data_IF_586993284084
#
_entry.id   IF_586993284084
#
_cell.length_a   1.000
_cell.length_b   1.000
_cell.length_c   1.000
_cell.angle_alpha   90.00
_cell.angle_beta   90.00
_cell.angle_gamma   90.00
#
_symmetry.space_group_name_H-M   'P 1'
#
loop_
_entity.id
_entity.type
_entity.pdbx_description
1 polymer ?
#
# COMPACT_ATOMS: atom_id res chain seq x y z
N UNK A 1 30.54 5.96 17.96
CA UNK A 1 30.14 4.65 16.81
C UNK A 1 28.99 3.92 16.50
N UNK A 2 27.80 4.15 17.03
CA UNK A 2 26.55 3.88 16.87
C UNK A 2 25.89 4.43 16.11
N UNK A 3 26.27 6.16 15.54
CA UNK A 3 26.09 6.80 14.41
C UNK A 3 26.41 5.75 12.64
N UNK A 4 27.96 5.88 12.50
CA UNK A 4 28.34 5.21 11.59
C UNK A 4 27.97 4.17 11.25
N UNK A 5 27.35 2.52 12.36
CA UNK A 5 26.57 2.07 12.00
C UNK A 5 25.33 1.68 11.68
N UNK A 6 24.45 3.30 11.75
CA UNK A 6 23.24 3.22 10.88
C UNK A 6 23.31 4.10 9.95
N UNK A 7 24.62 4.39 9.30
CA UNK A 7 24.83 4.78 8.09
C UNK A 7 25.10 3.82 7.07
N UNK A 8 25.54 2.76 7.74
CA UNK A 8 25.87 1.68 6.67
C UNK A 8 24.92 0.69 5.86
N UNK A 9 23.75 0.73 7.03
CA UNK A 9 22.14 -0.03 7.18
C UNK A 9 21.44 0.67 6.47
N UNK A 10 21.33 2.33 6.45
CA UNK A 10 20.98 2.69 5.60
C UNK A 10 21.21 3.12 4.29
N UNK A 11 22.69 2.77 3.94
CA UNK A 11 23.33 2.68 2.61
C UNK A 11 22.72 1.46 1.51
N UNK A 12 22.84 0.23 2.72
CA UNK A 12 22.40 -1.25 2.13
C UNK A 12 20.65 -0.67 1.95
N UNK A 13 20.25 -0.89 2.54
CA UNK A 13 18.87 -0.57 2.32
C UNK A 13 18.15 0.48 1.31
N UNK A 14 19.45 1.35 1.13
CA UNK A 14 18.63 2.73 -0.04
C UNK A 14 19.43 1.86 -1.62
N UNK A 15 20.44 0.58 -1.13
CA UNK A 15 21.05 -0.25 -2.14
C UNK A 15 19.75 -1.26 -2.75
N UNK A 16 19.53 -1.95 -1.38
CA UNK A 16 18.07 -2.93 -1.25
C UNK A 16 17.03 -2.49 -2.30
N UNK A 17 16.19 -1.16 -2.04
CA UNK A 17 15.60 -0.35 -2.98
C UNK A 17 15.73 0.08 -4.80
N UNK A 18 16.91 0.41 -4.33
CA UNK A 18 17.42 0.51 -5.94
C UNK A 18 17.80 -0.90 -6.34
N UNK A 19 18.22 -1.72 -5.64
CA UNK A 19 17.76 -3.49 -6.37
C UNK A 19 16.65 -3.67 -6.86
N UNK A 20 15.33 -3.75 -6.00
CA UNK A 20 14.26 -4.09 -5.77
C UNK A 20 13.52 -3.15 -7.51
N UNK A 21 13.95 -1.75 -7.29
CA UNK A 21 13.63 -1.02 -8.12
C UNK A 21 13.73 -1.81 -10.21
N UNK A 22 15.02 -2.77 -10.21
CA UNK A 22 14.99 -3.25 -11.13
C UNK A 22 14.87 -4.67 -11.30
N UNK A 23 13.88 -5.10 -10.29
CA UNK A 23 12.46 -6.44 -10.25
C UNK A 23 11.86 -6.09 -11.09
N UNK A 24 11.68 -7.13 -12.69
CA UNK A 24 10.24 -6.77 -13.05
C UNK A 24 9.09 -6.95 -12.62
N UNK A 25 8.23 -5.50 -12.76
CA UNK A 25 6.70 -6.20 -12.22
C UNK A 25 6.50 -6.83 -12.61
N UNK A 26 4.91 -6.81 -11.86
CA UNK A 26 4.35 -7.90 -12.27
C UNK A 26 3.81 -7.97 -13.90
N UNK A 27 3.81 -9.64 -14.30
CA UNK A 27 3.70 -9.19 -15.85
C UNK A 27 2.24 -8.85 -15.81
N UNK A 28 2.34 -7.72 -16.61
CA UNK A 28 0.62 -7.21 -17.13
C UNK A 28 0.01 -8.37 -17.94
N UNK A 29 -0.40 -9.15 -17.98
CA UNK A 29 -1.13 -9.77 -18.77
C UNK A 29 -1.88 -8.98 -19.99
N UNK A 30 -1.20 -8.78 -21.42
CA UNK A 30 -0.53 -7.34 -21.95
C UNK A 30 -1.85 -7.31 -22.50
N UNK A 31 -2.91 -7.58 -22.46
CA UNK A 31 -4.09 -7.21 -23.47
C UNK A 31 -5.28 -5.77 -23.34
N UNK A 32 -4.71 -4.98 -22.30
CA UNK A 32 -5.58 -4.17 -22.25
C UNK A 32 -4.85 -2.38 -21.63
N UNK A 33 -3.38 -2.73 -21.00
CA UNK A 33 -2.99 -1.70 -20.70
C UNK A 33 -1.98 -0.46 -21.71
N UNK A 34 -2.70 -0.12 -22.23
CA UNK A 34 -2.19 0.72 -23.94
C UNK A 34 -1.22 1.89 -22.81
N UNK A 35 -0.01 2.67 -23.70
CA UNK A 35 -0.13 4.00 -22.99
C UNK A 35 -0.67 4.94 -22.53
N UNK A 36 -0.29 5.68 -21.18
CA UNK A 36 -1.15 6.12 -20.30
C UNK A 36 -0.67 7.89 -20.84
N UNK A 37 -1.84 8.85 -21.10
CA UNK A 37 -1.37 9.92 -20.94
C UNK A 37 -2.16 10.82 -20.19
N UNK A 38 -1.88 12.23 -19.94
CA UNK A 38 -2.35 12.90 -19.49
C UNK A 38 -3.23 14.18 -20.47
N UNK A 39 -4.40 14.22 -19.98
CA UNK A 39 -5.63 14.83 -20.96
C UNK A 39 -6.31 16.25 -20.56
N UNK A 40 -6.38 17.27 -20.76
CA UNK A 40 -7.26 18.05 -20.47
C UNK A 40 -8.39 17.80 -20.82
N UNK A 41 -9.75 17.57 -20.37
CA UNK A 41 -11.11 18.10 -20.82
C UNK A 41 -12.01 18.90 -21.20
N UNK A 42 -11.88 19.03 -22.20
CA UNK A 42 -12.67 20.48 -23.16
C UNK A 42 -13.83 20.15 -23.52
N UNK A 43 -14.58 19.05 -23.48
CA UNK A 43 -16.10 19.32 -23.30
C UNK A 43 -16.51 17.75 -23.33
N UNK A 44 -17.50 17.88 -22.79
CA UNK A 44 -18.37 16.93 -21.57
C UNK A 44 -19.47 16.61 -22.40
N UNK A 45 -20.14 15.50 -22.98
CA UNK A 45 -21.37 15.46 -23.03
C UNK A 45 -21.84 13.92 -22.33
N UNK A 46 -23.43 13.98 -21.46
CA UNK A 46 -23.89 12.80 -20.58
C UNK A 46 -25.05 12.90 -20.81
N UNK A 47 -25.40 12.89 -22.44
CA UNK A 47 -26.42 12.41 -23.12
C UNK A 47 -27.09 10.82 -22.70
N UNK A 48 -25.59 10.17 -22.74
CA UNK A 48 -26.44 8.54 -22.83
C UNK A 48 -25.97 8.35 -20.93
N UNK A 49 -25.59 9.85 -20.16
CA UNK A 49 -25.56 8.60 -18.63
C UNK A 49 -26.80 9.13 -18.39
N UNK A 50 -27.51 8.15 -17.44
CA UNK A 50 -28.80 7.34 -16.85
C UNK A 50 -28.63 7.90 -15.30
N UNK A 51 -29.51 8.24 -14.94
CA UNK A 51 -29.71 8.09 -13.12
C UNK A 51 -30.36 7.60 -12.41
N UNK A 52 -30.10 6.30 -11.72
CA UNK A 52 -30.92 5.42 -10.99
C UNK A 52 -30.60 5.55 -9.23
N UNK A 53 -31.64 6.51 -9.02
CA UNK A 53 -31.52 6.15 -7.06
C UNK A 53 -30.20 7.31 -7.22
N UNK A 54 -29.38 6.98 -6.57
CA UNK A 54 -27.84 7.65 -6.43
C UNK A 54 -27.06 7.55 -7.45
N UNK A 55 -27.52 6.11 -8.34
CA UNK A 55 -26.12 5.43 -9.15
C UNK A 55 -26.19 5.98 -10.68
N UNK A 56 -25.29 6.38 -11.11
CA UNK A 56 -25.01 6.93 -12.56
C UNK A 56 -24.36 5.65 -13.42
N UNK A 57 -25.09 5.93 -14.76
CA UNK A 57 -24.60 4.25 -15.39
C UNK A 57 -24.75 4.65 -17.04
N UNK A 58 -23.71 4.04 -18.12
CA UNK A 58 -24.04 4.61 -18.96
C UNK A 58 -22.47 5.34 -19.57
N UNK A 59 -22.62 6.16 -20.66
CA UNK A 59 -21.33 6.31 -21.16
C UNK A 59 -21.13 7.51 -21.37
N UNK A 60 -20.32 8.29 -20.42
CA UNK A 60 -20.10 10.07 -20.55
C UNK A 60 -18.68 10.12 -22.03
N UNK A 61 -19.63 10.59 -22.83
CA UNK A 61 -18.33 10.97 -23.74
C UNK A 61 -17.48 12.35 -23.52
N UNK A 62 -16.24 12.31 -23.90
CA UNK A 62 -15.60 13.37 -23.67
C UNK A 62 -14.63 13.46 -24.91
N UNK A 63 -14.59 15.28 -25.01
CA UNK A 63 -12.88 15.48 -25.58
C UNK A 63 -12.39 16.15 -24.76
N UNK A 64 -10.92 15.45 -25.18
CA UNK A 64 -9.78 15.80 -24.51
C UNK A 64 -8.77 16.20 -25.37
N UNK A 65 -7.69 17.17 -24.78
CA UNK A 65 -6.75 17.69 -25.54
C UNK A 65 -5.24 16.65 -24.40
N UNK A 66 -4.81 16.36 -25.46
CA UNK A 66 -3.38 15.82 -25.42
C UNK A 66 -2.12 16.36 -25.11
N UNK A 67 -1.29 16.30 -24.58
CA UNK A 67 -0.22 17.23 -24.27
C UNK A 67 0.24 17.92 -25.66
N UNK A 68 0.43 17.19 -27.09
CA UNK A 68 0.48 17.47 -28.11
C UNK A 68 -0.19 18.43 -29.04
N UNK A 69 -1.21 18.99 -27.90
CA UNK A 69 -2.31 19.92 -28.58
C UNK A 69 -3.58 19.15 -29.49
N UNK A 70 -3.67 17.95 -29.56
CA UNK A 70 -4.29 17.47 -30.34
C UNK A 70 -5.63 17.09 -30.05
N UNK A 71 -6.79 16.79 -30.31
CA UNK A 71 -7.98 17.16 -29.84
C UNK A 71 -8.76 15.77 -29.88
N UNK A 72 -8.56 14.90 -29.16
CA UNK A 72 -9.48 13.45 -29.47
C UNK A 72 -10.76 13.37 -28.82
N UNK A 73 -11.45 12.67 -28.86
CA UNK A 73 -12.59 11.81 -28.07
C UNK A 73 -12.47 10.83 -27.49
N UNK A 74 -12.58 10.74 -26.27
CA UNK A 74 -12.65 9.59 -25.21
C UNK A 74 -14.29 9.37 -24.86
N UNK A 75 -13.95 7.89 -23.82
CA UNK A 75 -15.13 7.34 -23.64
C UNK A 75 -14.71 7.33 -21.99
N UNK A 76 -15.72 7.88 -21.18
CA UNK A 76 -15.67 6.84 -19.86
C UNK A 76 -17.04 6.44 -19.24
N UNK A 77 -16.70 4.74 -18.50
CA UNK A 77 -17.50 4.12 -18.82
C UNK A 77 -18.25 3.94 -17.18
N UNK A 78 -19.10 4.41 -17.08
CA UNK A 78 -20.28 4.65 -15.18
C UNK A 78 -20.85 3.24 -15.74
N UNK A 79 -20.42 1.82 -14.41
CA UNK A 79 -20.19 0.87 -14.39
C UNK A 79 -21.59 0.67 -13.61
N UNK A 80 -22.62 1.88 -12.53
CA UNK A 80 -23.03 1.58 -11.43
C UNK A 80 -22.41 1.40 -10.34
N UNK A 81 -21.05 1.75 -10.36
CA UNK A 81 -20.10 1.16 -9.12
C UNK A 81 -19.52 2.36 -8.85
N UNK A 82 -20.05 2.65 -7.44
CA UNK A 82 -19.55 3.82 -6.55
C UNK A 82 -18.21 4.38 -6.53
N UNK A 83 -17.56 3.12 -5.97
CA UNK A 83 -15.76 2.76 -5.86
C UNK A 83 -15.09 3.37 -6.88
N UNK A 84 -15.71 3.24 -8.39
CA UNK A 84 -15.08 3.22 -10.08
C UNK A 84 -15.40 4.57 -10.71
N UNK A 85 -16.75 4.94 -10.37
CA UNK A 85 -17.12 5.76 -11.63
C UNK A 85 -16.89 6.92 -11.37
N UNK A 86 -16.20 7.75 -12.23
CA UNK A 86 -15.72 9.18 -11.79
C UNK A 86 -16.57 9.97 -12.95
N UNK A 87 -17.44 11.03 -12.70
CA UNK A 87 -17.95 11.79 -14.03
C UNK A 87 -17.01 13.24 -14.01
N UNK A 88 -16.32 13.51 -14.98
CA UNK A 88 -15.03 14.36 -15.24
C UNK A 88 -16.37 16.13 -16.37
N UNK A 89 -15.73 16.51 -15.48
CA UNK A 89 -16.24 18.20 -16.06
C UNK A 89 -15.02 19.33 -16.69
N UNK A 90 -15.90 20.16 -17.62
CA UNK A 90 -14.85 20.88 -18.38
C UNK A 90 -13.62 21.49 -17.64
N UNK A 91 -12.06 21.49 -17.77
CA UNK A 91 -11.16 22.45 -17.59
C UNK A 91 -10.20 21.34 -16.06
N UNK A 92 -10.85 19.65 -15.66
CA UNK A 92 -10.43 18.89 -15.36
C UNK A 92 -9.21 18.07 -16.03
N UNK A 93 -8.25 17.57 -15.60
CA UNK A 93 -7.74 16.60 -16.28
C UNK A 93 -7.36 14.96 -15.91
N UNK A 94 -7.58 13.90 -16.91
CA UNK A 94 -7.89 13.52 -17.09
C UNK A 94 -6.35 12.34 -17.39
N UNK A 95 -6.57 11.28 -16.77
CA UNK A 95 -5.72 10.19 -17.09
C UNK A 95 -6.47 9.18 -18.55
N UNK A 96 -5.50 9.27 -19.76
CA UNK A 96 -6.30 8.86 -20.60
C UNK A 96 -5.85 7.70 -21.11
N UNK A 97 -6.21 6.19 -21.67
CA UNK A 97 -5.52 5.66 -22.26
C UNK A 97 -5.22 5.43 -24.04
N UNK A 98 -4.26 5.58 -24.10
CA UNK A 98 -3.84 5.55 -25.94
C UNK A 98 -4.13 4.67 -26.74
N UNK A 99 -4.46 4.75 -27.79
CA UNK A 99 -4.88 3.59 -28.82
C UNK A 99 -5.77 4.25 -29.57
N UNK A 100 -6.74 3.21 -30.52
CA UNK A 100 -7.45 3.65 -31.49
C UNK A 100 -8.62 4.73 -30.47
N UNK A 101 -9.17 5.10 -31.74
CA UNK A 101 -10.18 6.30 -31.27
C UNK A 101 -11.51 5.26 -30.98
N UNK A 102 -12.52 5.52 -29.91
CA UNK A 102 -12.68 6.28 -28.77
C UNK A 102 -11.16 5.90 -27.58
N UNK A 103 -10.84 7.37 -27.41
CA UNK A 103 -9.79 6.57 -26.11
C UNK A 103 -10.94 6.44 -24.69
N UNK A 104 -9.72 5.94 -23.77
CA UNK A 104 -10.54 5.44 -23.14
C UNK A 104 -10.17 6.52 -21.48
N UNK A 105 -11.16 6.88 -20.91
CA UNK A 105 -11.00 8.04 -19.90
C UNK A 105 -10.79 7.26 -18.38
N UNK A 106 -9.72 6.79 -17.93
CA UNK A 106 -9.26 5.78 -16.87
C UNK A 106 -9.79 6.31 -15.56
N UNK A 107 -9.08 7.64 -14.97
CA UNK A 107 -9.18 8.50 -13.60
C UNK A 107 -8.86 9.89 -13.77
N UNK A 108 -9.21 11.06 -12.71
CA UNK A 108 -8.57 12.06 -12.55
C UNK A 108 -7.17 11.81 -12.68
N UNK A 109 -6.49 12.81 -12.66
CA UNK A 109 -4.61 13.08 -12.84
C UNK A 109 -4.57 13.58 -11.25
N UNK A 110 -4.37 12.60 -10.14
CA UNK A 110 -4.30 13.08 -8.99
C UNK A 110 -2.68 13.27 -8.95
N UNK A 111 -1.82 12.82 -9.62
CA UNK A 111 -0.22 12.50 -9.33
C UNK A 111 0.71 13.81 -8.77
N UNK A 112 -0.44 14.76 -9.28
CA UNK A 112 0.67 16.14 -8.84
C UNK A 112 0.11 16.77 -7.17
N UNK A 113 -0.89 16.29 -6.95
CA UNK A 113 -1.87 16.49 -5.53
C UNK A 113 -1.44 16.13 -4.39
N UNK A 114 -1.17 14.76 -5.15
CA UNK A 114 -0.57 13.48 -4.46
C UNK A 114 0.79 13.97 -4.26
N UNK A 115 1.96 14.30 -4.98
CA UNK A 115 2.94 15.03 -4.39
C UNK A 115 3.47 15.51 -3.99
N UNK A 116 2.43 16.83 -3.85
CA UNK A 116 1.97 17.72 -3.15
C UNK A 116 2.34 17.53 -1.28
N UNK A 117 1.24 16.46 -1.29
CA UNK A 117 0.78 15.94 -0.29
C UNK A 117 1.70 15.12 0.53
N UNK A 118 2.36 14.29 -0.20
CA UNK A 118 3.57 13.49 0.02
C UNK A 118 4.62 14.19 0.28
N UNK A 119 4.94 15.37 -0.45
CA UNK A 119 5.91 16.64 -0.33
C UNK A 119 5.85 17.45 0.89
N UNK A 120 4.83 17.50 1.51
CA UNK A 120 4.15 18.80 2.88
C UNK A 120 4.69 17.65 4.00
N UNK A 121 3.55 16.27 3.64
CA UNK A 121 4.09 15.27 5.18
C UNK A 121 5.62 15.02 5.33
N UNK A 122 6.25 14.74 4.46
CA UNK A 122 8.14 14.70 4.58
C UNK A 122 8.74 15.90 5.20
N UNK A 123 8.54 17.08 4.88
CA UNK A 123 8.44 18.15 5.54
C UNK A 123 8.36 18.46 7.00
N UNK A 124 7.34 18.01 7.19
CA UNK A 124 6.80 18.10 8.36
C UNK A 124 7.26 17.10 9.43
N UNK A 125 7.53 15.46 8.62
CA UNK A 125 7.55 14.72 9.57
C UNK A 125 9.60 14.96 9.70
N UNK A 126 10.39 15.57 8.54
CA UNK A 126 11.13 15.92 9.01
C UNK A 126 11.83 17.39 9.90
N UNK A 127 11.00 18.07 9.75
CA UNK A 127 10.97 19.58 10.58
C UNK A 127 11.03 18.84 12.26
N UNK A 128 9.58 18.34 12.65
CA UNK A 128 9.33 17.81 13.66
C UNK A 128 10.03 16.61 14.20
N UNK A 129 10.68 15.59 13.20
CA UNK A 129 11.24 14.40 14.18
C UNK A 129 12.77 14.79 13.84
N UNK A 130 13.07 15.75 12.91
CA UNK A 130 14.83 15.72 12.81
C UNK A 130 15.27 14.53 12.51
N UNK A 131 16.53 13.91 12.61
CA UNK A 131 17.23 13.06 12.14
C UNK A 131 16.22 11.72 11.98
N UNK A 132 15.50 11.35 13.54
CA UNK A 132 14.60 10.38 13.57
C UNK A 132 13.20 10.32 12.34
N UNK A 133 13.17 11.42 12.22
CA UNK A 133 12.07 11.77 11.08
C UNK A 133 12.57 11.42 10.11
N UNK A 134 13.89 11.86 9.51
CA UNK A 134 14.07 11.40 7.89
C UNK A 134 14.23 9.75 8.27
N UNK A 135 14.65 9.23 9.06
CA UNK A 135 14.35 7.26 9.05
C UNK A 135 13.45 7.25 8.94
N UNK A 136 12.38 7.67 9.28
CA UNK A 136 10.87 7.04 9.55
C UNK A 136 10.37 7.71 8.16
N UNK A 137 10.72 8.42 7.15
CA UNK A 137 10.17 8.68 6.29
C UNK A 137 10.99 7.68 4.99
N UNK A 138 12.08 7.38 5.13
CA UNK A 138 13.23 6.56 4.43
C UNK A 138 12.49 4.95 5.20
N UNK A 139 11.83 4.56 6.03
CA UNK A 139 11.52 3.31 6.59
C UNK A 139 10.19 2.92 5.75
N UNK A 140 9.43 4.39 5.55
CA UNK A 140 7.89 4.31 5.10
C UNK A 140 7.95 3.82 3.09
N UNK A 141 9.17 4.97 2.88
CA UNK A 141 9.30 4.61 0.97
C UNK A 141 10.01 3.24 0.79
N UNK A 142 10.72 2.53 1.97
CA UNK A 142 11.38 1.09 1.57
C UNK A 142 9.87 -0.01 1.77
N UNK A 143 8.98 0.57 2.50
CA UNK A 143 7.82 -0.24 2.78
C UNK A 143 7.18 -0.24 1.81
N UNK A 144 6.74 0.92 1.37
CA UNK A 144 6.37 1.22 0.06
C UNK A 144 6.42 0.50 -1.01
N UNK A 145 7.93 0.26 -1.66
CA UNK A 145 8.80 -0.04 -2.54
C UNK A 145 8.52 -1.80 -2.51
N UNK A 146 9.35 -2.05 -1.30
CA UNK A 146 8.95 -3.74 -1.15
C UNK A 146 7.59 -4.44 -1.25
N UNK A 147 6.80 -3.88 -0.77
CA UNK A 147 5.19 -4.06 -1.13
C UNK A 147 4.89 -4.26 -2.57
N UNK A 148 5.21 -3.00 -3.31
CA UNK A 148 4.86 -2.41 -4.86
C UNK A 148 6.10 -3.57 -5.91
N UNK A 149 7.27 -4.09 -5.23
CA UNK A 149 8.07 -4.82 -6.28
C UNK A 149 8.71 -5.64 -5.62
N UNK A 150 8.23 -6.45 -4.17
CA UNK A 150 7.84 -7.77 -3.41
C UNK A 150 6.78 -8.41 -3.79
N UNK A 151 5.97 -8.11 -2.78
CA UNK A 151 4.34 -8.43 -1.91
C UNK A 151 3.81 -8.84 -3.22
N UNK A 152 3.74 -7.97 -4.60
CA UNK A 152 2.51 -7.79 -4.92
C UNK A 152 2.88 -8.93 -6.03
N UNK A 153 4.44 -8.56 -6.55
CA UNK A 153 4.56 -9.43 -7.80
C UNK A 153 4.99 -11.09 -7.08
N UNK A 154 4.88 -11.41 -6.20
CA UNK A 154 4.53 -12.79 -5.64
C UNK A 154 3.29 -13.24 -5.34
N UNK A 155 2.32 -12.43 -4.95
CA UNK A 155 0.99 -12.49 -4.69
C UNK A 155 0.46 -13.49 -6.10
N UNK A 156 0.79 -11.77 -7.20
CA UNK A 156 0.30 -12.26 -8.29
C UNK A 156 0.95 -13.33 -9.12
N UNK A 157 2.24 -13.92 -8.66
CA UNK A 157 2.82 -15.10 -9.49
C UNK A 157 2.23 -16.50 -8.98
N UNK A 158 1.02 -16.65 -8.30
CA UNK A 158 0.74 -17.69 -7.53
C UNK A 158 1.17 -18.22 -6.36
N UNK A 159 1.70 -17.34 -5.53
CA UNK A 159 2.18 -17.57 -4.13
C UNK A 159 1.27 -17.74 -3.27
N UNK A 160 1.31 -18.36 -2.35
CA UNK A 160 0.27 -17.80 -0.81
C UNK A 160 0.35 -16.31 -1.02
N UNK A 161 -0.33 -15.56 -0.42
CA UNK A 161 -0.69 -14.78 -0.84
C UNK A 161 -0.34 -14.39 0.96
N UNK A 162 -0.97 -15.11 1.85
CA UNK A 162 -1.12 -14.80 3.09
C UNK A 162 0.25 -14.93 3.77
N UNK A 163 0.69 -16.32 3.32
CA UNK A 163 2.26 -16.32 3.83
C UNK A 163 3.39 -15.54 3.75
N UNK A 164 3.45 -15.29 1.74
CA UNK A 164 4.02 -14.07 1.30
C UNK A 164 3.58 -12.68 2.27
N UNK A 165 2.70 -12.18 2.61
CA UNK A 165 2.73 -11.48 3.03
C UNK A 165 3.44 -11.30 4.98
N UNK A 166 3.01 -12.50 5.38
CA UNK A 166 3.56 -12.92 6.59
C UNK A 166 5.11 -12.44 6.49
N UNK A 167 5.98 -13.40 5.31
CA UNK A 167 7.46 -13.14 5.32
C UNK A 167 7.71 -11.86 4.97
N UNK A 168 7.31 -11.18 3.83
CA UNK A 168 7.49 -9.43 3.67
C UNK A 168 7.06 -8.81 5.39
N UNK A 169 6.05 -9.06 5.61
CA UNK A 169 5.84 -8.12 6.91
C UNK A 169 7.39 -8.42 8.31
N UNK A 170 7.18 -9.37 8.31
CA UNK A 170 8.29 -9.84 9.06
C UNK A 170 9.58 -9.06 9.04
N UNK A 171 10.03 -8.88 7.86
CA UNK A 171 11.66 -8.50 7.02
C UNK A 171 10.93 -6.82 7.28
N UNK A 172 10.01 -6.08 6.87
CA UNK A 172 9.72 -5.30 7.05
C UNK A 172 10.22 -4.44 8.90
N UNK A 173 9.16 -5.19 9.45
CA UNK A 173 9.10 -4.87 11.03
C UNK A 173 10.50 -5.22 11.63
N UNK A 174 11.18 -6.27 10.68
CA UNK A 174 12.70 -5.87 11.59
C UNK A 174 13.72 -4.93 10.78
N UNK A 175 13.73 -4.37 10.07
CA UNK A 175 14.02 -3.05 9.25
C UNK A 175 13.80 -2.17 10.04
N UNK A 176 12.12 -1.50 10.17
CA UNK A 176 11.69 -0.63 11.02
C UNK A 176 12.57 -0.22 12.39
N UNK A 177 12.35 -1.93 12.95
CA UNK A 177 12.54 -1.19 14.09
C UNK A 177 13.95 -1.25 14.78
N UNK A 178 15.04 -1.81 13.18
CA UNK A 178 16.50 -1.54 13.59
C UNK A 178 16.84 -0.51 13.67
N UNK A 179 16.02 0.64 12.72
CA UNK A 179 16.09 1.84 11.77
C UNK A 179 15.55 2.80 12.97
N UNK A 180 14.38 2.08 13.87
CA UNK A 180 13.86 3.90 14.73
C UNK A 180 14.25 3.43 16.23
N UNK A 181 14.58 1.97 16.68
CA UNK A 181 14.58 1.34 17.68
C UNK A 181 16.22 1.33 18.25
N UNK A 182 17.15 1.13 16.84
CA UNK A 182 18.15 0.70 17.00
C UNK A 182 18.77 -1.41 17.58
N UNK A 183 19.88 -0.81 17.56
CA UNK A 183 20.19 -2.37 18.04
C UNK A 183 20.25 -2.34 19.46
N UNK A 184 19.07 -2.51 20.02
CA UNK A 184 18.83 -2.73 22.00
C UNK A 184 18.40 -3.90 22.01
N UNK A 185 18.27 -4.46 23.50
CA UNK A 185 17.71 -5.33 23.77
C UNK A 185 16.31 -5.19 24.09
N UNK A 186 15.65 -4.23 24.36
CA UNK A 186 14.39 -3.59 23.87
C UNK A 186 13.97 -3.92 22.98
N UNK A 187 14.53 -3.22 21.29
CA UNK A 187 14.37 -3.11 20.33
C UNK A 187 13.96 -4.49 19.32
N UNK A 188 15.07 -5.85 20.14
CA UNK A 188 14.83 -7.05 20.15
C UNK A 188 13.53 -7.99 20.43
N UNK A 189 13.57 -7.73 21.92
CA UNK A 189 12.44 -7.92 22.49
C UNK A 189 10.82 -7.21 22.06
N UNK A 190 11.01 -6.18 21.31
CA UNK A 190 9.95 -5.44 20.65
C UNK A 190 9.27 -6.10 19.34
N UNK A 191 10.84 -6.35 18.66
CA UNK A 191 10.90 -7.25 17.28
C UNK A 191 10.03 -8.60 17.96
N UNK A 192 10.54 -9.25 18.53
CA UNK A 192 9.99 -10.55 18.80
C UNK A 192 8.53 -10.80 19.36
N UNK A 193 8.04 -9.70 19.74
CA UNK A 193 6.85 -9.36 20.12
C UNK A 193 5.80 -8.76 19.04
N UNK A 194 6.03 -8.31 18.64
CA UNK A 194 5.68 -7.70 17.40
C UNK A 194 5.33 -9.30 16.55
N UNK A 195 6.64 -9.70 16.22
CA UNK A 195 6.39 -11.42 14.91
C UNK A 195 5.16 -12.20 15.57
N UNK A 196 5.20 -12.20 17.18
CA UNK A 196 4.30 -13.36 17.22
C UNK A 196 3.39 -13.16 17.36
N UNK A 197 3.08 -11.55 17.55
CA UNK A 197 1.30 -10.87 17.25
C UNK A 197 0.85 -10.75 15.70
N UNK A 198 1.78 -11.05 14.65
CA UNK A 198 1.49 -10.98 13.65
C UNK A 198 1.75 -12.41 13.07
N UNK A 199 2.26 -13.28 13.64
CA UNK A 199 2.14 -14.89 13.64
C UNK A 199 0.75 -15.35 14.10
N UNK A 200 0.26 -14.92 15.34
CA UNK A 200 -1.12 -15.39 15.81
C UNK A 200 -2.19 -14.37 15.01
N UNK A 201 -1.97 -13.30 14.45
CA UNK A 201 -3.05 -12.89 13.84
C UNK A 201 -2.90 -13.42 12.31
N UNK A 202 -2.24 -14.05 11.60
CA UNK A 202 -2.20 -15.34 10.45
C UNK A 202 -3.08 -16.25 11.00
N UNK A 203 -2.49 -16.99 12.24
CA UNK A 203 -3.28 -17.99 12.10
C UNK A 203 -4.67 -17.93 12.52
N UNK A 204 -5.16 -17.40 13.42
CA UNK A 204 -6.63 -16.33 13.72
C UNK A 204 -6.98 -16.22 12.15
N UNK A 205 -6.88 -15.19 11.57
CA UNK A 205 -7.27 -14.85 10.33
C UNK A 205 -7.58 -15.84 9.48
N UNK A 206 -6.64 -17.09 8.98
CA UNK A 206 -7.02 -18.80 8.27
C UNK A 206 -7.41 -19.35 8.97
N UNK A 207 -7.92 -19.70 10.06
CA UNK A 207 -8.75 -20.38 11.10
C UNK A 207 -10.12 -19.74 11.33
N UNK A 208 -10.33 -18.41 11.18
CA UNK A 208 -11.98 -17.85 11.19
C UNK A 208 -12.18 -17.36 9.48
N UNK A 209 -11.18 -17.24 8.46
CA UNK A 209 -11.54 -17.03 7.40
C UNK A 209 -12.39 -19.22 6.59
N UNK A 210 -11.64 -19.69 7.11
CA UNK A 210 -12.12 -20.83 6.91
C UNK A 210 -13.70 -21.24 7.52
N UNK A 211 -13.48 -20.96 8.89
CA UNK A 211 -14.68 -21.52 10.21
C UNK A 211 -15.78 -20.53 9.31
N UNK A 212 -15.99 -19.49 9.10
CA UNK A 212 -16.47 -18.24 8.47
C UNK A 212 -17.02 -18.30 6.97
N UNK A 213 -16.32 -19.34 6.44
CA UNK A 213 -16.79 -19.47 4.61
C UNK A 213 -16.67 -18.23 4.15
N UNK A 214 -15.70 -17.20 4.81
CA UNK A 214 -14.85 -15.66 3.80
C UNK A 214 -14.57 -16.45 2.43
N UNK A 215 -15.02 -15.84 1.28
CA UNK A 215 -14.94 -16.08 0.01
C UNK A 215 -13.36 -15.24 -0.35
N UNK A 216 -13.33 -14.15 -0.04
CA UNK A 216 -12.07 -13.45 -0.34
C UNK A 216 -13.32 -12.54 -0.69
N UNK A 217 -13.94 -12.15 -1.83
CA UNK A 217 -14.79 -11.35 -2.35
C UNK A 217 -15.34 -10.19 -2.35
N UNK A 218 -15.53 -9.96 -0.51
CA UNK A 218 -15.84 -8.95 0.05
C UNK A 218 -14.57 -7.47 0.01
N UNK A 219 -13.37 -8.01 -0.23
CA UNK A 219 -12.50 -6.75 -0.28
C UNK A 219 -13.11 -5.42 -1.64
N UNK A 220 -12.61 -4.68 -1.33
CA UNK A 220 -12.67 -3.25 -2.14
C UNK A 220 -11.88 -3.89 -3.68
N UNK A 221 -12.29 -3.58 -4.31
CA UNK A 221 -11.47 -4.11 -6.26
C UNK A 221 -10.92 -4.91 -6.45
N UNK A 222 -11.79 -6.24 -5.43
CA UNK A 222 -11.26 -7.66 -6.12
C UNK A 222 -12.05 -7.56 -7.30
N UNK A 223 -13.58 -7.19 -7.83
CA UNK A 223 -13.87 -7.52 -9.30
C UNK A 223 -12.92 -7.23 -10.21
N UNK A 224 -11.91 -5.97 -10.18
CA UNK A 224 -11.07 -5.47 -10.95
C UNK A 224 -9.45 -6.93 -10.76
N UNK A 225 -9.50 -7.05 -10.01
CA UNK A 225 -8.59 -7.80 -9.82
C UNK A 225 -8.64 -9.43 -10.58
N UNK A 226 -10.23 -10.00 -10.41
CA UNK A 226 -10.46 -11.30 -11.14
C UNK A 226 -10.29 -11.01 -12.80
N UNK A 227 -11.01 -9.91 -13.26
CA UNK A 227 -10.95 -9.57 -14.58
C UNK A 227 -9.72 -9.01 -15.29
N UNK A 228 -8.37 -8.89 -14.70
CA UNK A 228 -7.22 -8.69 -14.84
C UNK A 228 -6.47 -10.19 -15.41
N UNK A 229 -7.17 -11.35 -15.25
CA UNK A 229 -6.89 -12.53 -15.79
C UNK A 229 -6.08 -13.76 -14.80
N UNK A 230 -5.62 -12.67 -14.03
CA UNK A 230 -4.96 -13.67 -13.01
C UNK A 230 -5.80 -15.28 -12.09
N UNK A 231 -5.82 -15.81 -12.84
CA UNK A 231 -6.75 -16.95 -12.71
C UNK A 231 -6.38 -18.05 -11.54
N UNK A 232 -5.05 -17.75 -11.27
CA UNK A 232 -4.06 -18.91 -10.15
C UNK A 232 -4.02 -18.14 -8.91
N UNK A 233 -5.16 -17.32 -8.56
CA UNK A 233 -5.20 -16.06 -6.99
C UNK A 233 -6.19 -16.82 -6.40
N UNK A 234 -5.83 -17.28 -4.96
CA UNK A 234 -6.97 -17.61 -4.47
C UNK A 234 -7.16 -16.31 -3.32
N UNK A 235 -8.40 -15.64 -3.57
CA UNK A 235 -8.82 -14.16 -2.95
C UNK A 235 -8.93 -14.45 -1.87
N UNK A 236 -9.39 -15.69 -0.70
CA UNK A 236 -8.91 -15.88 0.67
C UNK A 236 -7.86 -16.05 1.58
N UNK A 237 -6.69 -16.20 0.62
CA UNK A 237 -5.36 -15.88 0.77
C UNK A 237 -4.98 -14.68 0.69
N UNK A 238 -5.12 -13.89 -0.62
CA UNK A 238 -5.05 -11.87 -0.69
C UNK A 238 -5.88 -11.70 0.66
N UNK A 239 -7.07 -11.84 1.11
CA UNK A 239 -8.02 -11.18 2.26
C UNK A 239 -7.20 -11.59 3.58
N UNK A 240 -6.48 -12.47 3.79
CA UNK A 240 -5.47 -12.86 4.90
C UNK A 240 -4.39 -12.26 5.32
N UNK A 241 -4.00 -12.01 3.80
CA UNK A 241 -2.47 -11.28 3.53
C UNK A 241 -2.92 -9.84 3.66
N UNK A 242 -4.36 -9.27 3.73
CA UNK A 242 -4.54 -8.01 3.46
C UNK A 242 -4.81 -7.52 5.08
N UNK A 243 -5.65 -8.51 5.45
CA UNK A 243 -5.05 -8.31 7.12
C UNK A 243 -4.41 -8.18 8.13
N UNK A 244 -3.06 -9.14 7.56
CA UNK A 244 -1.45 -9.15 8.26
C UNK A 244 -1.10 -7.92 7.76
N UNK A 245 -1.41 -7.34 6.71
CA UNK A 245 -0.61 -6.28 6.57
C UNK A 245 -1.21 -4.79 7.25
N UNK A 246 -2.82 -4.92 7.41
CA UNK A 246 -3.23 -3.96 8.27
C UNK A 246 -3.23 -4.25 9.39
N UNK A 247 -2.70 -5.22 10.14
CA UNK A 247 -3.00 -4.83 11.06
C UNK A 247 -1.20 -4.93 12.18
N UNK A 248 -0.36 -5.58 11.00
CA UNK A 248 0.98 -5.83 11.58
C UNK A 248 1.77 -4.31 11.78
N UNK A 249 1.29 -2.96 11.59
CA UNK A 249 1.61 -1.77 11.99
C UNK A 249 1.34 -1.56 13.77
N UNK A 250 -0.40 -1.54 13.88
CA UNK A 250 -0.82 -1.54 15.19
C UNK A 250 0.23 -2.69 16.33
N UNK A 251 0.41 -3.85 15.61
CA UNK A 251 0.51 -4.82 16.27
C UNK A 251 2.27 -4.29 16.76
N UNK A 252 3.15 -3.95 15.98
CA UNK A 252 4.56 -3.55 15.95
C UNK A 252 4.52 -1.92 16.71
N UNK A 253 3.89 -0.99 17.27
CA UNK A 253 3.52 -0.02 17.67
C UNK A 253 3.12 -0.68 19.32
N UNK A 254 2.05 -1.10 19.52
CA UNK A 254 2.11 -1.67 20.64
C UNK A 254 3.55 -2.49 21.42
N UNK A 255 3.88 -3.41 20.67
CA UNK A 255 5.31 -4.18 21.30
C UNK A 255 6.12 -3.21 21.82
N UNK A 256 6.36 -2.07 20.89
CA UNK A 256 7.46 -0.88 20.92
C UNK A 256 7.17 -0.56 22.67
N UNK A 257 5.83 -0.18 22.71
CA UNK A 257 5.05 0.71 23.59
C UNK A 257 5.25 -0.20 24.74
N UNK A 258 5.13 -1.79 24.89
CA UNK A 258 4.77 -2.24 26.04
C UNK A 258 6.37 -2.62 26.53
N UNK A 259 7.12 -2.87 25.42
CA UNK A 259 8.47 -2.66 26.00
C UNK A 259 9.44 -1.85 26.21
N UNK A 260 8.74 -0.51 25.87
CA UNK A 260 9.80 0.77 26.42
C UNK A 260 9.05 0.95 28.15
N UNK A 261 7.76 0.78 27.87
CA UNK A 261 7.07 0.91 29.14
C UNK A 261 7.72 -0.14 30.31
N UNK A 262 8.00 -1.04 30.19
CA UNK A 262 8.34 -2.56 31.10
C UNK A 262 10.09 -1.76 31.28
N UNK A 263 11.04 -1.61 30.26
CA UNK A 263 11.97 -1.09 29.96
C UNK A 263 12.01 -0.23 31.25
N UNK A 264 11.58 0.59 31.21
CA UNK A 264 11.23 2.21 32.48
C UNK A 264 11.09 1.58 33.56
N UNK A 265 10.26 0.12 33.76
CA UNK A 265 9.91 0.35 35.05
C UNK A 265 11.33 -0.76 35.66
N UNK A 266 12.11 -1.37 35.11
CA UNK A 266 12.78 -2.41 35.38
C UNK A 266 13.68 -1.61 35.61
N UNK A 267 14.17 -0.27 34.97
CA UNK A 267 15.19 0.69 35.43
C UNK A 267 14.88 1.80 36.95
N UNK A 268 13.73 2.04 36.41
CA UNK A 268 13.51 2.37 37.92
C UNK A 268 13.24 1.57 39.33
N UNK A 269 13.29 0.33 39.48
CA UNK A 269 13.34 -0.63 40.17
C UNK A 269 13.87 -1.98 39.41
N UNK A 270 15.03 -2.30 39.76
CA UNK A 270 15.74 -3.52 39.09
C UNK A 270 15.83 -4.47 39.93
N UNK A 271 15.14 -4.43 41.02
CA UNK A 271 14.73 -6.01 42.17
C UNK A 271 13.03 -6.62 42.26
N UNK A 272 12.45 -5.75 40.89
CA UNK A 272 11.38 -5.76 40.89
C UNK A 272 10.74 -7.60 40.04
N UNK A 273 10.29 -8.29 40.18
CA UNK A 273 9.90 -10.09 39.82
C UNK A 273 9.64 -9.51 38.11
N UNK A 274 9.80 -10.04 37.26
CA UNK A 274 9.15 -10.61 35.91
C UNK A 274 8.36 -9.95 35.71
N UNK A 275 7.32 -10.78 36.58
CA UNK A 275 5.78 -11.10 36.65
C UNK A 275 5.02 -9.09 37.10
N UNK A 276 6.04 -8.99 37.96
CA UNK A 276 5.50 -7.75 38.45
C UNK A 276 5.93 -5.96 37.69
N UNK A 277 6.70 -6.37 37.18
CA UNK A 277 7.19 -5.73 35.96
C UNK A 277 6.11 -5.61 34.75
N UNK A 278 5.32 -6.90 34.40
CA UNK A 278 4.35 -6.81 33.41
C UNK A 278 2.78 -6.32 33.93
N UNK A 279 2.97 -6.38 35.07
CA UNK A 279 1.27 -6.03 35.71
C UNK A 279 1.22 -5.23 36.18
N UNK A 280 2.44 -4.03 36.41
CA UNK A 280 2.37 -2.31 36.80
C UNK A 280 2.46 -1.52 35.55
#
# INVERSE_FOLDING_TARGET
MCAIRQWGVVGVLALGCVGLSFLPGPRRIAAQVGETARAEVVATDNSDVQLHGLIEFGTQRLKVRLPDGSVKTAHNELRAQLEFDKKFSVGETALVVLGDEPLIARDHWRLGWAAVLFGGFAVLLCAFGGWTGAKALFSFVFSCVAVWKLLVPLCLSGWNAAWSSFAVVSVLTAVIMYLVAGWSRTGFAAFLGALLGVAASLGLADFFAAALHVNGATMPFVQTLLYSGYTDLVLVDVFVGAVILASSGAVMDLSVDICSAVYEVVQKRPEISAREAIVS
#
